data_IF_591387250628
#
_entry.id   IF_591387250628
#
_cell.length_a   1.000
_cell.length_b   1.000
_cell.length_c   1.000
_cell.angle_alpha   90.00
_cell.angle_beta   90.00
_cell.angle_gamma   90.00
#
_symmetry.space_group_name_H-M   'P 1'
#
loop_
_entity.id
_entity.type
_entity.pdbx_description
1 polymer ?
#
# COMPACT_ATOMS: atom_id res chain seq x y z
N UNK A 1 -9.36 7.71 13.37
CA UNK A 1 -8.89 6.59 12.57
C UNK A 1 -7.76 7.29 11.31
N UNK A 2 -8.81 7.81 10.15
CA UNK A 2 -7.88 8.26 9.36
C UNK A 2 -7.13 9.29 9.45
N UNK A 3 -7.08 10.21 10.22
CA UNK A 3 -5.80 11.30 10.18
C UNK A 3 -4.87 10.38 11.16
N UNK A 4 -4.60 9.91 11.74
CA UNK A 4 -3.71 8.87 12.36
C UNK A 4 -2.96 8.25 11.52
N UNK A 5 -3.51 7.30 10.39
CA UNK A 5 -2.86 6.67 9.57
C UNK A 5 -2.52 7.57 8.03
N UNK A 6 -3.30 9.16 8.06
CA UNK A 6 -2.36 10.07 7.35
C UNK A 6 -1.32 10.20 7.90
N UNK A 7 -0.92 10.08 9.01
CA UNK A 7 0.08 10.83 9.75
C UNK A 7 0.87 9.74 9.77
N UNK A 8 1.24 9.01 10.95
CA UNK A 8 1.96 7.73 11.20
C UNK A 8 1.97 6.50 10.14
N UNK A 9 0.74 6.04 9.19
CA UNK A 9 0.85 4.81 8.36
C UNK A 9 1.59 5.19 7.18
N UNK A 10 1.74 3.69 7.25
CA UNK A 10 2.64 3.54 5.76
C UNK A 10 2.67 2.45 5.23
N UNK A 11 3.10 1.77 4.02
CA UNK A 11 2.42 0.46 2.75
C UNK A 11 4.21 0.52 2.41
N UNK A 12 4.00 -0.93 1.99
CA UNK A 12 5.35 -1.70 1.52
C UNK A 12 4.67 -2.39 0.33
N UNK A 13 5.08 -2.59 -0.35
CA UNK A 13 4.88 -3.56 -1.60
C UNK A 13 5.82 -4.64 -1.67
N UNK A 14 5.72 -5.83 -1.64
CA UNK A 14 6.52 -7.02 -2.10
C UNK A 14 6.05 -7.26 -3.14
N UNK A 15 7.52 -7.52 -4.15
CA UNK A 15 7.59 -7.92 -5.07
C UNK A 15 8.41 -9.85 -5.82
N UNK A 16 7.81 -9.90 -6.57
CA UNK A 16 8.46 -11.56 -7.03
C UNK A 16 8.75 -11.36 -8.46
N UNK A 17 9.61 -11.52 -8.85
CA UNK A 17 9.81 -11.35 -10.57
C UNK A 17 8.95 -10.66 -11.12
N UNK A 18 9.23 -9.08 -9.98
CA UNK A 18 9.61 -7.50 -10.45
C UNK A 18 7.66 -7.22 -10.67
N UNK A 19 7.34 -8.54 -9.77
CA UNK A 19 5.53 -8.06 -10.14
C UNK A 19 5.30 -8.12 -8.82
N UNK A 20 4.32 -7.10 -8.11
CA UNK A 20 3.97 -6.55 -6.70
C UNK A 20 2.70 -7.57 -6.49
N UNK A 21 2.92 -8.60 -5.51
CA UNK A 21 2.08 -10.00 -5.13
C UNK A 21 1.82 -9.76 -4.18
N UNK A 22 2.19 -9.09 -3.05
CA UNK A 22 1.59 -8.04 -1.54
C UNK A 22 1.63 -6.80 -1.37
N UNK A 23 0.73 -6.74 -0.73
CA UNK A 23 0.58 -5.41 -0.07
C UNK A 23 0.85 -5.78 1.89
N UNK A 24 1.30 -4.72 2.22
CA UNK A 24 1.30 -4.31 3.83
C UNK A 24 1.18 -3.24 4.26
N UNK A 25 0.09 -3.09 5.38
CA UNK A 25 -0.22 -1.72 5.58
C UNK A 25 0.86 -1.55 7.28
N UNK A 26 0.89 -0.78 7.69
CA UNK A 26 1.63 -0.40 9.18
C UNK A 26 1.28 0.64 9.25
N UNK A 27 1.06 0.70 10.78
CA UNK A 27 1.10 2.33 11.31
C UNK A 27 1.97 1.87 12.36
N UNK A 28 2.91 3.35 12.57
CA UNK A 28 3.87 3.38 13.09
C UNK A 28 3.44 3.61 15.00
N UNK A 29 3.44 3.39 15.99
CA UNK A 29 2.53 4.13 17.05
C UNK A 29 3.91 4.57 17.88
N UNK A 30 4.92 4.09 17.77
CA UNK A 30 5.98 4.29 18.83
C UNK A 30 5.62 4.11 20.21
N UNK A 31 4.55 3.26 20.74
CA UNK A 31 4.35 2.57 21.54
C UNK A 31 4.82 1.13 22.01
N UNK A 32 4.85 1.38 23.14
CA UNK A 32 5.56 -0.31 24.01
C UNK A 32 4.15 -1.08 23.24
N UNK A 33 4.44 -2.45 23.35
CA UNK A 33 3.76 -3.96 22.74
C UNK A 33 2.69 -3.43 23.15
N UNK A 34 2.31 -3.65 25.08
CA UNK A 34 1.31 -3.89 25.73
C UNK A 34 0.47 -2.82 25.59
N UNK A 35 0.59 -1.53 24.80
CA UNK A 35 0.10 -0.06 24.86
C UNK A 35 -0.65 -0.42 22.72
N UNK A 36 0.26 -1.35 22.04
CA UNK A 36 -0.11 -1.65 21.40
C UNK A 36 -1.50 -2.73 21.07
N UNK A 37 -1.16 -3.71 21.99
CA UNK A 37 -1.91 -4.70 22.36
C UNK A 37 -3.96 -4.02 22.67
N UNK A 38 -3.80 -2.89 23.25
CA UNK A 38 -4.70 -2.30 23.60
C UNK A 38 -5.75 -1.69 22.77
N UNK A 39 -4.74 -0.76 22.11
CA UNK A 39 -4.63 -0.45 20.49
C UNK A 39 -5.39 -1.13 19.79
N UNK A 40 -5.18 -2.76 19.24
CA UNK A 40 -5.42 -3.35 18.90
C UNK A 40 -7.11 -3.71 19.01
N UNK A 41 -7.13 -4.27 20.99
CA UNK A 41 -8.05 -4.20 21.45
C UNK A 41 -9.42 -3.29 20.59
N UNK A 42 -9.24 -2.00 20.93
CA UNK A 42 -9.97 -0.97 20.29
C UNK A 42 -10.38 -0.90 18.90
N UNK A 43 -9.09 -1.36 17.92
CA UNK A 43 -9.61 -0.62 17.01
C UNK A 43 -10.79 -2.20 16.57
N UNK A 44 -10.59 -3.66 16.87
CA UNK A 44 -11.54 -4.71 16.72
C UNK A 44 -13.00 -4.41 17.26
N UNK A 45 -13.08 -3.62 18.35
CA UNK A 45 -14.09 -3.63 18.97
C UNK A 45 -15.02 -2.14 18.48
N UNK A 46 -14.33 -1.27 17.98
CA UNK A 46 -15.25 0.10 17.79
C UNK A 46 -15.19 -0.06 15.88
N UNK A 47 -14.08 -0.58 15.63
CA UNK A 47 -14.47 -0.63 14.18
C UNK A 47 -14.05 -1.79 13.25
N UNK A 48 -14.06 -2.99 14.01
CA UNK A 48 -14.53 -4.45 13.44
C UNK A 48 -12.84 -4.73 12.76
N UNK A 49 -11.94 -3.94 12.59
CA UNK A 49 -10.40 -3.86 12.01
C UNK A 49 -9.34 -4.54 12.99
N UNK A 50 -9.20 -5.96 12.43
CA UNK A 50 -8.17 -6.77 13.29
C UNK A 50 -7.19 -6.21 12.35
N UNK A 51 -5.72 -5.76 13.65
CA UNK A 51 -4.98 -5.46 13.28
C UNK A 51 -4.00 -6.49 13.49
N UNK A 52 -2.84 -6.57 12.89
CA UNK A 52 -2.05 -7.68 13.68
C UNK A 52 -0.75 -6.90 14.28
N UNK A 53 0.01 -7.26 15.33
CA UNK A 53 1.26 -7.06 15.72
C UNK A 53 2.40 -7.24 14.80
N UNK A 54 3.35 -6.33 14.99
CA UNK A 54 4.57 -6.78 13.87
C UNK A 54 6.04 -5.65 14.55
N UNK A 55 6.78 -6.40 14.97
CA UNK A 55 8.32 -6.51 15.46
C UNK A 55 8.94 -5.76 14.74
N UNK A 56 10.01 -4.36 14.31
CA UNK A 56 10.71 -4.06 13.66
C UNK A 56 11.64 -3.57 14.23
N UNK A 57 12.91 -4.27 13.89
CA UNK A 57 13.96 -3.26 14.85
C UNK A 57 13.51 -3.72 16.61
N UNK A 58 13.97 -2.82 17.26
CA UNK A 58 13.36 -2.49 18.54
C UNK A 58 11.90 -2.18 18.98
N UNK A 59 11.09 -1.72 17.80
CA UNK A 59 9.32 -0.87 18.01
C UNK A 59 8.07 -1.84 17.35
N UNK A 60 7.51 -1.42 18.22
CA UNK A 60 6.15 -2.74 17.89
C UNK A 60 5.10 -1.74 17.21
N UNK A 61 4.61 -2.08 15.69
CA UNK A 61 3.29 -1.34 15.49
C UNK A 61 2.36 -2.27 14.51
N UNK A 62 1.49 -1.59 14.45
CA UNK A 62 0.58 -2.45 13.65
C UNK A 62 0.63 -3.26 12.38
N UNK A 63 0.14 -3.98 11.49
CA UNK A 63 0.25 -4.07 10.81
C UNK A 63 -1.06 -5.42 9.90
N UNK A 64 -1.33 -4.55 8.72
CA UNK A 64 -2.35 -5.76 8.15
C UNK A 64 -2.00 -6.31 6.60
N UNK A 65 -2.05 -6.96 6.22
CA UNK A 65 -1.94 -7.78 4.96
C UNK A 65 -2.91 -7.50 3.65
N UNK A 66 -2.81 -7.79 3.08
CA UNK A 66 -3.27 -7.05 1.25
C UNK A 66 -4.75 -7.38 1.29
N UNK A 67 -5.44 -8.56 1.90
CA UNK A 67 -6.84 -8.38 1.61
C UNK A 67 -7.10 -7.34 2.59
N UNK A 68 -7.28 -7.47 4.03
CA UNK A 68 -7.76 -6.20 4.69
C UNK A 68 -7.04 -4.99 4.67
N UNK A 69 -6.40 -4.82 3.62
CA UNK A 69 -5.25 -3.53 3.37
C UNK A 69 -6.05 -2.91 2.30
N UNK A 70 -6.70 -3.80 1.37
CA UNK A 70 -7.47 -3.52 0.42
C UNK A 70 -8.74 -2.90 0.95
N UNK A 71 -9.40 -3.44 1.95
CA UNK A 71 -10.56 -3.16 2.50
C UNK A 71 -10.34 -2.16 3.22
N UNK A 72 -9.26 -1.65 3.58
CA UNK A 72 -8.88 -0.37 4.89
C UNK A 72 -8.85 0.72 3.70
N UNK A 73 -8.40 0.77 2.53
CA UNK A 73 -8.09 1.99 1.66
C UNK A 73 -9.49 1.86 1.16
N UNK A 74 -10.38 0.97 0.52
CA UNK A 74 -11.74 1.86 0.57
C UNK A 74 -12.18 2.30 1.77
N UNK A 75 -12.28 2.10 2.71
CA UNK A 75 -12.96 2.48 4.15
C UNK A 75 -12.02 3.92 4.04
N UNK A 76 -11.15 4.05 3.83
CA UNK A 76 -10.06 5.29 4.14
C UNK A 76 -10.03 6.93 2.98
N UNK A 77 -10.84 6.28 1.76
CA UNK A 77 -10.76 6.69 0.57
C UNK A 77 -12.10 8.00 1.33
N UNK A 78 -12.84 8.51 1.35
CA UNK A 78 -13.46 9.48 1.78
C UNK A 78 -13.01 10.18 2.08
N UNK A 79 -12.00 9.95 3.19
CA UNK A 79 -11.27 10.94 3.95
C UNK A 79 -10.38 11.30 3.93
N UNK A 80 -9.85 11.13 2.53
CA UNK A 80 -8.73 11.47 2.36
C UNK A 80 -8.54 12.96 1.38
N UNK A 81 -7.82 13.81 1.86
CA UNK A 81 -7.08 15.35 1.07
C UNK A 81 -6.61 14.56 -0.33
N UNK A 82 -6.93 15.14 -1.53
CA UNK A 82 -6.57 14.89 -2.58
C UNK A 82 -4.81 15.13 -2.80
N UNK A 83 -4.12 15.61 -1.68
CA UNK A 83 -2.54 15.96 -1.71
C UNK A 83 -2.26 14.59 -1.09
N UNK A 84 -2.91 13.65 -0.65
CA UNK A 84 -2.72 12.68 0.23
C UNK A 84 -3.29 11.03 -0.41
N UNK A 85 -3.23 11.43 -1.49
CA UNK A 85 -3.89 9.89 -2.69
C UNK A 85 -3.02 9.27 -2.98
N UNK A 86 -1.40 10.12 -2.75
CA UNK A 86 -0.40 8.98 -3.11
C UNK A 86 0.20 8.19 -2.28
N UNK A 87 0.00 8.43 -0.94
CA UNK A 87 -0.38 7.29 0.01
C UNK A 87 -1.01 5.94 0.73
N UNK A 88 -1.52 5.91 -0.39
CA UNK A 88 -2.70 4.86 -0.73
C UNK A 88 -2.95 4.20 -1.89
N UNK A 89 -2.60 4.79 -3.21
CA UNK A 89 -3.03 4.81 -4.18
C UNK A 89 -1.98 3.47 -4.78
N UNK A 90 -1.79 2.43 -5.08
CA UNK A 90 -1.12 1.81 -5.17
C UNK A 90 -0.30 2.10 -7.01
N UNK A 91 -0.83 2.31 -8.26
CA UNK A 91 -0.82 2.92 -9.37
C UNK A 91 0.16 3.71 -9.28
N UNK A 92 0.47 4.77 -8.53
CA UNK A 92 1.87 6.01 -8.24
C UNK A 92 3.30 4.84 -7.92
N UNK A 93 3.23 3.84 -7.74
CA UNK A 93 4.53 3.09 -7.21
C UNK A 93 5.18 2.40 -8.63
N UNK A 94 4.65 2.66 -9.29
CA UNK A 94 4.81 1.56 -10.77
C UNK A 94 5.87 2.23 -11.55
N UNK A 95 6.71 3.03 -10.81
CA UNK A 95 7.64 3.46 -11.78
C UNK A 95 9.20 3.55 -11.69
N UNK A 96 9.50 3.13 -10.13
CA UNK A 96 10.55 3.10 -10.27
C UNK A 96 12.02 1.99 -10.53
N UNK A 97 10.77 0.40 -11.15
CA UNK A 97 11.61 -0.41 -11.47
C UNK A 97 11.58 -1.02 -12.45
N UNK A 98 10.49 0.21 -13.08
CA UNK A 98 9.83 -0.70 -14.88
C UNK A 98 10.71 0.20 -15.93
N UNK A 99 11.71 1.46 -15.45
CA UNK A 99 12.26 1.77 -16.61
C UNK A 99 14.00 1.20 -16.53
N UNK A 100 14.03 -0.24 -16.16
CA UNK A 100 15.09 -1.21 -16.48
C UNK A 100 14.79 -2.23 -17.41
N UNK A 101 13.28 -2.50 -17.81
CA UNK A 101 12.70 -3.16 -18.66
C UNK A 101 12.47 -2.57 -19.77
N UNK A 102 11.78 -1.62 -20.14
CA UNK A 102 11.35 -0.38 -21.03
C UNK A 102 13.01 0.08 -22.22
N UNK A 103 13.61 -0.39 -21.93
CA UNK A 103 15.19 -0.31 -22.78
C UNK A 103 15.46 -1.28 -23.23
N UNK A 104 14.67 -2.34 -23.55
CA UNK A 104 15.02 -3.51 -24.19
C UNK A 104 13.63 -3.91 -25.35
N UNK A 105 13.41 -3.26 -26.46
CA UNK A 105 12.30 -4.10 -27.45
C UNK A 105 11.01 -3.28 -26.88
N UNK A 106 10.58 -2.20 -27.24
CA UNK A 106 9.17 -1.82 -27.28
C UNK A 106 9.14 -1.55 -29.27
N UNK A 107 8.99 -2.29 -30.09
CA UNK A 107 8.79 -2.22 -31.44
C UNK A 107 7.55 -1.20 -31.66
N UNK A 108 7.37 -0.15 -31.76
CA UNK A 108 5.45 -0.26 -32.24
C UNK A 108 5.38 -0.29 -33.80
N UNK A 109 4.13 -1.12 -33.51
CA UNK A 109 3.28 -1.45 -34.42
C UNK A 109 3.23 -0.77 -35.47
N UNK A 110 4.08 -1.05 -36.87
CA UNK A 110 4.12 -0.91 -37.87
C UNK A 110 2.23 -0.30 -38.62
N UNK A 111 2.35 0.83 -38.92
CA UNK A 111 1.11 1.75 -39.63
C UNK A 111 1.06 1.00 -40.86
N UNK A 112 -0.04 -0.32 -40.91
CA UNK A 112 -0.48 -0.47 -42.37
C UNK A 112 -0.86 0.74 -43.20
N UNK A 113 -0.36 1.24 -44.31
CA UNK A 113 -1.03 2.16 -45.20
C UNK A 113 0.07 1.83 -46.63
N UNK A 114 -0.55 1.44 -47.33
CA UNK A 114 -0.12 1.41 -48.78
C UNK A 114 -0.74 0.17 -49.40
N UNK A 115 -2.17 0.42 -50.36
CA UNK A 115 -2.25 0.93 -51.86
C UNK A 115 -1.86 -0.17 -52.77
N UNK A 116 -2.71 -1.13 -53.31
CA UNK A 116 -2.38 -2.09 -53.89
C UNK A 116 -3.08 -1.28 -55.46
N UNK A 117 -1.79 -1.11 -56.69
CA UNK A 117 -2.31 -0.75 -57.67
C UNK A 117 -1.69 -1.84 -58.51
#
# INVERSE_FOLDING_TARGET
>A
FAIWFMDCGSRSFKRKNGQIHALELFLNTGFSQAENELILAYFAQVWGVHWGLSRDRQQYRLRLGTKAGHAFFGWLRPYLHPSMQSKINPSYNTTATTYGRLSQGFEPAGNDSRVKE
#
